data_IF_278070992201
#
_entry.id   IF_278070992201
#
_cell.length_a   1.000
_cell.length_b   1.000
_cell.length_c   1.000
_cell.angle_alpha   90.00
_cell.angle_beta   90.00
_cell.angle_gamma   90.00
#
_symmetry.space_group_name_H-M   'P 1'
#
loop_
_entity.id
_entity.type
_entity.pdbx_description
1 polymer ?
#
# COMPACT_ATOMS: atom_id res chain seq x y z
N UNK A 1 -3.91 4.77 11.80
CA UNK A 1 -4.95 4.15 11.18
C UNK A 1 -4.71 3.65 10.26
N UNK A 2 -5.34 2.94 8.98
CA UNK A 2 -5.50 2.40 7.92
C UNK A 2 -5.16 2.97 6.76
N UNK A 3 -3.91 3.71 5.96
CA UNK A 3 -4.38 4.70 4.92
C UNK A 3 -3.88 4.39 3.41
N UNK A 4 -4.44 4.71 2.76
CA UNK A 4 -3.85 4.36 1.30
C UNK A 4 -2.66 5.28 0.72
N UNK A 5 -1.45 4.40 0.11
CA UNK A 5 0.02 4.99 -0.47
C UNK A 5 -0.99 4.65 -2.00
N UNK A 6 0.04 6.06 -2.80
CA UNK A 6 0.60 5.93 -4.13
C UNK A 6 1.54 5.41 -4.36
N UNK A 7 2.05 4.27 -4.83
CA UNK A 7 3.05 3.62 -5.44
C UNK A 7 3.27 3.28 -6.85
N UNK A 8 4.18 3.67 -7.56
CA UNK A 8 4.31 2.89 -8.78
C UNK A 8 4.91 1.74 -8.85
N UNK A 9 4.09 0.90 -9.79
CA UNK A 9 4.71 -0.13 -9.95
C UNK A 9 6.26 -0.81 -9.39
N UNK A 10 7.30 0.02 -10.45
CA UNK A 10 8.77 0.18 -9.99
C UNK A 10 9.28 0.20 -8.42
N UNK A 11 8.96 0.80 -8.03
CA UNK A 11 9.01 1.59 -6.44
C UNK A 11 8.06 0.52 -5.77
N UNK A 12 7.13 0.25 -5.54
CA UNK A 12 6.24 -0.85 -5.20
C UNK A 12 7.28 -2.50 -4.86
N UNK A 13 7.73 -2.96 -5.57
CA UNK A 13 8.64 -3.82 -5.85
C UNK A 13 9.78 -3.59 -5.77
N UNK A 14 10.64 -2.65 -5.77
CA UNK A 14 11.55 -2.63 -4.42
C UNK A 14 11.56 -2.39 -3.32
N UNK A 15 10.43 -1.72 -2.56
CA UNK A 15 9.77 -1.46 -0.99
C UNK A 15 9.26 -2.67 -0.79
N UNK A 16 8.21 -3.91 -1.64
CA UNK A 16 8.53 -5.22 -0.74
C UNK A 16 9.34 -6.29 -0.33
N UNK A 17 10.56 -5.90 -1.28
CA UNK A 17 11.92 -6.71 -1.07
C UNK A 17 12.41 -5.81 0.67
N UNK A 18 12.59 -4.77 0.12
CA UNK A 18 13.42 -3.69 1.26
C UNK A 18 13.04 -3.81 2.48
N UNK A 19 11.58 -3.53 2.76
CA UNK A 19 10.99 -3.08 3.68
C UNK A 19 9.94 -4.21 4.28
N UNK A 20 10.53 -5.37 5.39
CA UNK A 20 9.94 -6.35 5.68
C UNK A 20 9.50 -6.33 7.14
N UNK A 21 8.39 -6.84 8.21
CA UNK A 21 8.26 -7.37 9.10
C UNK A 21 8.01 -8.27 9.32
N UNK A 22 8.49 -9.11 10.92
CA UNK A 22 8.41 -10.69 11.35
C UNK A 22 6.71 -10.66 11.94
N UNK A 23 6.46 -11.44 10.86
CA UNK A 23 4.94 -11.55 12.00
C UNK A 23 4.46 -13.10 11.72
N UNK A 24 4.15 -13.74 12.99
CA UNK A 24 3.93 -15.04 12.97
C UNK A 24 4.73 -16.27 12.26
N UNK A 25 6.36 -15.59 12.73
CA UNK A 25 7.21 -16.56 12.34
C UNK A 25 7.48 -16.74 10.51
N UNK A 26 7.08 -15.44 9.82
CA UNK A 26 7.11 -15.23 8.80
C UNK A 26 7.82 -13.77 8.39
N UNK A 27 9.09 -13.87 7.45
CA UNK A 27 8.88 -12.33 7.04
C UNK A 27 8.05 -12.19 6.34
N UNK A 28 7.52 -10.67 5.79
CA UNK A 28 6.25 -10.55 5.25
C UNK A 28 6.64 -8.79 4.81
N UNK A 29 6.21 -8.63 3.79
CA UNK A 29 6.75 -7.24 3.08
C UNK A 29 5.99 -6.05 4.18
N UNK A 30 6.44 -5.05 4.67
CA UNK A 30 5.37 -4.07 5.52
C UNK A 30 5.04 -2.80 5.08
N UNK A 31 3.54 -2.80 5.15
CA UNK A 31 3.08 -1.39 4.95
C UNK A 31 3.42 -0.45 5.49
N UNK A 32 3.82 0.75 4.49
CA UNK A 32 4.45 1.58 5.00
C UNK A 32 3.53 2.61 5.82
N UNK A 33 3.34 3.90 6.64
CA UNK A 33 2.68 4.87 6.76
C UNK A 33 2.04 5.67 5.37
N UNK A 34 0.88 5.77 5.35
CA UNK A 34 0.26 6.03 4.35
C UNK A 34 -0.45 7.52 4.31
N UNK A 35 -1.06 8.10 3.08
CA UNK A 35 -1.48 9.15 3.34
C UNK A 35 -3.18 9.63 3.76
N UNK A 36 -2.85 10.09 4.91
CA UNK A 36 -3.94 10.04 5.81
C UNK A 36 -4.76 10.88 6.16
N UNK A 37 -5.40 12.00 5.17
CA UNK A 37 -5.83 12.92 5.33
C UNK A 37 -6.98 12.09 4.27
N UNK A 38 -8.74 12.60 4.63
CA UNK A 38 -9.60 12.38 3.94
C UNK A 38 -9.77 12.72 2.26
N UNK A 39 -9.13 13.75 2.24
CA UNK A 39 -8.98 14.36 0.46
C UNK A 39 -8.05 13.31 -0.26
N UNK A 40 -7.01 12.60 0.12
CA UNK A 40 -6.53 11.68 -0.40
C UNK A 40 -6.81 10.54 -0.59
N UNK A 41 -7.61 10.02 0.10
CA UNK A 41 -8.47 9.03 0.77
C UNK A 41 -9.37 9.02 -0.91
N UNK A 42 -10.58 9.98 -0.92
CA UNK A 42 -11.43 9.72 -2.20
C UNK A 42 -10.93 10.04 -3.21
N UNK A 43 -9.36 10.81 -3.64
CA UNK A 43 -8.75 10.88 -4.56
C UNK A 43 -8.34 9.72 -4.99
N UNK A 44 -7.45 8.93 -4.55
CA UNK A 44 -7.05 7.73 -4.63
C UNK A 44 -7.82 6.48 -5.15
N UNK A 45 -9.27 6.46 -3.75
CA UNK A 45 -10.12 5.83 -4.54
C UNK A 45 -11.02 6.04 -6.17
N UNK A 46 -11.25 7.61 -6.10
CA UNK A 46 -11.39 7.81 -7.27
C UNK A 46 -10.61 7.20 -8.92
N UNK A 47 -9.10 7.39 -8.48
CA UNK A 47 -8.54 7.20 -9.46
C UNK A 47 -8.28 5.66 -10.04
N UNK A 48 -8.60 4.68 -9.07
CA UNK A 48 -8.92 3.21 -9.12
C UNK A 48 -10.15 2.90 -9.74
N UNK A 49 -11.16 3.82 -9.30
CA UNK A 49 -12.81 3.88 -9.78
C UNK A 49 -12.47 4.05 -11.31
N UNK A 50 -11.79 4.83 -11.80
CA UNK A 50 -11.88 5.16 -13.05
C UNK A 50 -10.64 4.46 -14.04
N UNK A 51 -10.01 3.82 -13.35
CA UNK A 51 -9.32 2.56 -13.89
C UNK A 51 -8.23 2.55 -14.71
N UNK A 52 -7.35 4.17 -13.60
CA UNK A 52 -6.32 5.13 -13.96
C UNK A 52 -4.97 4.01 -13.24
N UNK A 53 -5.35 3.55 -11.97
CA UNK A 53 -4.52 2.87 -10.75
C UNK A 53 -5.00 1.23 -10.41
N UNK A 54 -4.22 0.60 -10.28
CA UNK A 54 -4.85 -0.87 -9.14
C UNK A 54 -4.44 -0.59 -7.94
N UNK A 55 -5.88 -1.44 -7.41
CA UNK A 55 -5.63 -1.52 -5.88
C UNK A 55 -5.09 -2.94 -5.52
N UNK A 56 -4.07 -2.87 -4.69
CA UNK A 56 -3.61 -3.60 -3.93
C UNK A 56 -3.65 -3.83 -2.53
N UNK A 57 -3.62 -5.36 -2.25
CA UNK A 57 -3.49 -5.94 -0.90
C UNK A 57 -2.48 -6.44 -0.65
N UNK A 58 -1.71 -5.90 1.14
CA UNK A 58 -0.53 -6.26 1.55
C UNK A 58 -1.07 -7.12 2.54
N UNK A 59 0.09 -8.29 2.57
CA UNK A 59 -0.05 -9.50 3.30
C UNK A 59 -0.26 -9.04 5.28
N UNK A 60 -0.61 -10.48 5.07
CA UNK A 60 -0.48 -10.71 7.03
C UNK A 60 -1.67 -9.59 7.64
N UNK A 61 -2.28 -8.95 6.77
CA UNK A 61 -4.07 -8.37 7.21
C UNK A 61 -3.33 -7.15 7.78
N UNK A 62 -2.67 -6.33 7.41
CA UNK A 62 -1.78 -4.65 7.22
C UNK A 62 -3.11 -4.03 6.74
#
# INVERSE_FOLDING_TARGET
MKAPNLWTLKELQQNVNDNQAHISGRWIPARPLGLDTLSNRFKLAWQVFAGKYDAVKWPGNQ
#
